data_IF_947175141692
#
_entry.id   IF_947175141692
#
_cell.length_a   1.000
_cell.length_b   1.000
_cell.length_c   1.000
_cell.angle_alpha   90.00
_cell.angle_beta   90.00
_cell.angle_gamma   90.00
#
_symmetry.space_group_name_H-M   'P 1'
#
loop_
_entity.id
_entity.type
_entity.pdbx_description
1 polymer ?
#
# COMPACT_ATOMS: atom_id res chain seq x y z
N UNK A 1 -21.54 6.29 29.28
CA UNK A 1 -22.09 5.64 27.95
C UNK A 1 -21.82 5.55 26.39
N UNK A 2 -21.72 4.03 25.72
CA UNK A 2 -21.70 3.83 24.49
C UNK A 2 -23.21 3.72 23.75
N UNK A 3 -22.54 4.62 22.47
CA UNK A 3 -23.30 4.72 21.55
C UNK A 3 -23.11 3.76 20.44
N UNK A 4 -23.61 3.44 19.24
CA UNK A 4 -23.30 2.72 18.35
C UNK A 4 -24.13 3.34 16.75
N UNK A 5 -23.09 2.95 16.03
CA UNK A 5 -23.79 3.02 13.93
C UNK A 5 -23.75 2.02 13.15
N UNK A 6 -24.62 1.69 12.89
CA UNK A 6 -24.23 0.43 11.11
C UNK A 6 -24.04 1.42 10.02
N UNK A 7 -23.58 1.40 9.05
CA UNK A 7 -23.71 1.05 8.15
C UNK A 7 -23.34 0.07 6.93
N UNK A 8 -24.53 0.13 6.03
CA UNK A 8 -25.08 -0.60 4.83
C UNK A 8 -24.88 0.12 3.93
N UNK A 9 -24.16 -0.80 2.79
CA UNK A 9 -24.06 -0.11 1.40
C UNK A 9 -24.46 -1.51 0.56
N UNK A 10 -25.36 -1.31 -0.06
CA UNK A 10 -25.83 -2.04 -1.08
C UNK A 10 -25.45 -1.68 -2.65
N UNK A 11 -25.34 -2.83 -3.22
CA UNK A 11 -24.99 -2.36 -5.02
C UNK A 11 -26.56 -1.73 -6.04
N UNK A 12 -26.81 -2.24 -6.93
CA UNK A 12 -27.64 -1.39 -7.96
C UNK A 12 -28.89 -2.75 -7.95
N UNK A 13 -28.59 -4.04 -7.26
CA UNK A 13 -29.60 -5.28 -7.48
C UNK A 13 -29.62 -5.00 -6.04
N UNK A 14 -29.50 -4.74 -4.91
CA UNK A 14 -30.04 -4.48 -3.50
C UNK A 14 -28.86 -5.39 -2.94
N UNK A 15 -27.89 -6.30 -3.32
CA UNK A 15 -26.74 -7.07 -2.84
C UNK A 15 -26.05 -6.20 -1.92
N UNK A 16 -26.02 -6.77 -0.15
CA UNK A 16 -25.33 -6.14 0.40
C UNK A 16 -23.46 -5.95 0.01
N UNK A 17 -23.04 -5.13 -0.17
CA UNK A 17 -21.69 -5.14 -0.54
C UNK A 17 -20.58 -4.53 0.39
N UNK A 18 -21.29 -4.22 1.62
CA UNK A 18 -20.30 -3.43 2.70
C UNK A 18 -21.66 -3.71 3.78
N UNK A 19 -20.74 -3.87 5.15
CA UNK A 19 -21.31 -4.35 5.85
C UNK A 19 -20.46 -3.90 7.32
N UNK A 20 -20.98 -2.53 8.39
CA UNK A 20 -20.29 -2.44 9.64
C UNK A 20 -21.20 -1.59 10.68
N UNK A 21 -20.28 -2.34 11.88
CA UNK A 21 -20.97 -0.94 13.14
C UNK A 21 -19.84 -0.71 13.54
N UNK A 22 -19.80 0.62 14.00
CA UNK A 22 -18.92 0.80 15.28
C UNK A 22 -19.58 1.87 16.76
N UNK A 23 -18.59 1.66 17.47
CA UNK A 23 -19.38 2.17 18.71
C UNK A 23 -18.34 3.65 18.98
N UNK A 24 -19.28 4.23 19.70
CA UNK A 24 -18.84 5.70 19.72
C UNK A 24 -18.95 6.32 21.01
N UNK A 25 -17.89 7.27 21.84
CA UNK A 25 -18.79 7.99 23.14
C UNK A 25 -19.54 9.08 22.37
N UNK A 26 -19.26 9.79 21.74
CA UNK A 26 -20.23 10.56 20.91
C UNK A 26 -21.45 10.47 21.13
N UNK A 27 -22.19 11.57 21.66
CA UNK A 27 -23.88 11.17 21.14
C UNK A 27 -24.24 11.53 19.82
N UNK A 28 -24.71 10.48 19.53
CA UNK A 28 -25.52 10.39 17.72
C UNK A 28 -26.96 11.15 17.40
N UNK A 29 -26.84 11.98 16.33
CA UNK A 29 -27.77 12.57 16.11
C UNK A 29 -27.64 12.63 14.61
N UNK A 30 -29.22 13.22 14.29
CA UNK A 30 -29.04 12.72 12.67
C UNK A 30 -28.37 13.63 11.97
N UNK A 31 -28.00 14.76 12.34
CA UNK A 31 -27.07 15.82 11.58
C UNK A 31 -25.17 15.50 11.95
N UNK A 32 -25.01 14.58 12.59
CA UNK A 32 -23.67 13.87 12.90
C UNK A 32 -23.41 12.71 12.31
N UNK A 33 -24.35 11.78 12.39
CA UNK A 33 -24.22 10.12 12.02
C UNK A 33 -23.32 9.79 10.57
N UNK A 34 -23.93 10.78 9.58
CA UNK A 34 -23.15 10.92 8.88
C UNK A 34 -21.25 10.78 8.62
N UNK A 35 -21.58 11.97 9.53
CA UNK A 35 -19.70 12.08 9.76
C UNK A 35 -19.24 11.12 10.84
N UNK A 36 -20.09 10.84 11.56
CA UNK A 36 -19.44 9.73 12.58
C UNK A 36 -19.10 8.27 11.45
N UNK A 37 -20.07 8.17 10.68
CA UNK A 37 -19.91 6.65 9.48
C UNK A 37 -18.78 7.09 8.59
N UNK A 38 -18.55 7.98 8.13
CA UNK A 38 -17.34 8.63 7.12
C UNK A 38 -15.80 8.24 8.43
N UNK A 39 -15.84 8.81 9.21
CA UNK A 39 -14.52 8.83 10.03
C UNK A 39 -14.74 6.85 10.34
N UNK A 40 -15.51 6.50 10.86
CA UNK A 40 -15.93 4.91 11.33
C UNK A 40 -15.35 4.27 9.68
N UNK A 41 -15.75 4.73 8.51
CA UNK A 41 -14.77 3.89 7.08
C UNK A 41 -13.38 4.34 7.26
N UNK A 42 -13.10 5.60 7.07
CA UNK A 42 -11.67 6.34 7.55
C UNK A 42 -10.89 5.25 7.97
N UNK A 43 -11.20 5.28 9.32
CA UNK A 43 -10.32 4.05 10.47
C UNK A 43 -10.50 3.00 9.79
N UNK A 44 -11.50 1.97 9.60
CA UNK A 44 -11.63 0.70 9.15
C UNK A 44 -10.44 0.76 7.91
N UNK A 45 -10.60 1.58 7.13
CA UNK A 45 -9.72 1.66 5.86
C UNK A 45 -8.07 1.37 6.21
N UNK A 46 -7.79 2.57 7.17
CA UNK A 46 -6.75 2.46 7.54
C UNK A 46 -6.08 0.94 7.97
N UNK A 47 -7.01 0.62 9.37
CA UNK A 47 -6.88 -0.62 9.44
C UNK A 47 -6.71 -1.67 8.50
N UNK A 48 -7.69 -2.29 8.13
CA UNK A 48 -8.10 -3.51 6.78
C UNK A 48 -7.11 -2.99 5.62
N UNK A 49 -6.54 -2.07 4.94
CA UNK A 49 -5.89 -1.43 3.95
C UNK A 49 -4.42 -1.30 4.06
N UNK A 50 -4.27 -0.31 5.13
CA UNK A 50 -2.95 0.01 5.31
C UNK A 50 -2.12 -0.95 6.16
N UNK A 51 -2.90 -0.56 7.16
CA UNK A 51 -2.01 -2.05 8.30
C UNK A 51 -2.06 -3.40 7.83
N UNK A 52 -2.90 -3.59 6.96
CA UNK A 52 -2.77 -5.06 6.25
C UNK A 52 -1.69 -5.19 5.25
N UNK A 53 -1.41 -3.84 4.37
CA UNK A 53 -0.28 -3.90 3.52
C UNK A 53 1.20 -3.98 4.40
N UNK A 54 0.97 -3.39 5.68
CA UNK A 54 2.45 -3.27 6.38
C UNK A 54 2.89 -4.17 6.79
N UNK A 55 1.53 -5.19 7.09
CA UNK A 55 1.77 -6.70 8.11
C UNK A 55 2.65 -7.52 6.65
N UNK A 56 1.67 -7.50 5.75
CA UNK A 56 1.63 -9.04 4.78
C UNK A 56 2.27 -8.56 3.17
N UNK A 57 2.48 -7.08 3.10
CA UNK A 57 3.02 -7.04 1.61
C UNK A 57 4.09 -6.81 1.51
N UNK A 58 4.95 -6.82 2.03
CA UNK A 58 6.83 -7.41 2.33
C UNK A 58 7.43 -6.37 3.02
N UNK A 59 6.12 -5.74 4.32
CA UNK A 59 7.12 -4.59 5.12
C UNK A 59 7.13 -5.22 6.03
N UNK A 60 6.65 -6.41 6.61
CA UNK A 60 6.67 -6.98 7.71
C UNK A 60 6.94 -6.26 9.03
N UNK A 61 5.64 -5.45 8.87
CA UNK A 61 5.43 -4.44 10.26
C UNK A 61 4.69 -5.33 11.67
N UNK A 62 4.36 -6.46 11.34
CA UNK A 62 4.25 -7.31 12.56
C UNK A 62 5.25 -7.66 13.50
N UNK A 63 6.52 -7.83 12.44
CA UNK A 63 7.29 -8.59 13.17
C UNK A 63 7.99 -8.14 14.04
N UNK A 64 8.17 -8.23 15.45
CA UNK A 64 9.07 -7.32 16.45
C UNK A 64 10.57 -7.21 16.28
N UNK A 65 10.97 -6.03 15.58
CA UNK A 65 12.43 -6.27 15.34
C UNK A 65 13.18 -6.15 16.44
N UNK A 66 12.89 -6.27 17.90
CA UNK A 66 13.68 -6.16 18.60
C UNK A 66 12.91 -6.36 19.96
N UNK A 67 13.48 -7.41 20.97
CA UNK A 67 13.01 -7.53 22.52
C UNK A 67 14.18 -6.84 23.30
N UNK A 68 15.14 -6.32 22.72
CA UNK A 68 15.96 -5.39 23.80
C UNK A 68 16.82 -4.26 22.49
N UNK A 69 17.62 -3.32 23.50
CA UNK A 69 18.33 -2.31 23.22
C UNK A 69 17.11 -1.19 22.70
N UNK A 70 17.14 -0.35 23.54
CA UNK A 70 16.21 0.99 23.62
C UNK A 70 16.41 1.25 22.40
N UNK A 71 15.34 2.13 21.69
CA UNK A 71 14.98 2.60 20.34
C UNK A 71 15.18 2.14 19.41
N UNK A 72 15.47 0.43 19.29
CA UNK A 72 15.74 -0.10 18.00
C UNK A 72 14.18 -0.56 16.99
N UNK A 73 13.42 -0.92 17.77
CA UNK A 73 11.98 -1.36 17.34
C UNK A 73 11.23 -0.58 17.06
N UNK A 74 11.61 1.05 17.12
CA UNK A 74 11.15 2.78 16.68
C UNK A 74 11.77 2.54 15.49
N UNK A 75 13.18 2.66 15.60
CA UNK A 75 14.01 2.87 14.39
C UNK A 75 13.24 1.81 13.40
N UNK A 76 13.60 0.78 13.17
CA UNK A 76 13.06 0.03 12.63
C UNK A 76 11.62 0.32 12.01
N UNK A 77 10.51 0.33 13.02
CA UNK A 77 9.13 0.40 12.29
C UNK A 77 9.17 2.09 11.45
N UNK A 78 9.82 3.21 12.00
CA UNK A 78 10.18 4.42 10.94
C UNK A 78 10.43 4.04 9.92
N UNK A 79 11.71 2.97 9.71
CA UNK A 79 12.51 3.00 8.20
C UNK A 79 11.34 2.34 7.66
N UNK A 80 10.43 1.06 8.01
CA UNK A 80 9.43 1.05 7.34
C UNK A 80 8.33 1.19 6.97
N UNK A 81 8.13 2.82 7.75
CA UNK A 81 7.21 3.45 7.51
C UNK A 81 7.61 4.47 6.12
N UNK A 82 9.35 5.05 6.20
CA UNK A 82 9.82 5.78 5.06
C UNK A 82 9.43 5.21 3.96
N UNK A 83 9.91 3.87 4.01
CA UNK A 83 10.14 2.68 2.72
C UNK A 83 9.02 3.24 1.67
N UNK A 84 8.13 2.54 2.81
CA UNK A 84 6.34 2.52 2.73
C UNK A 84 6.06 3.92 1.80
N UNK A 85 6.14 5.29 3.00
CA UNK A 85 5.96 6.21 1.89
C UNK A 85 6.95 6.52 0.78
N UNK A 86 7.93 6.06 0.42
CA UNK A 86 9.07 6.66 -0.65
C UNK A 86 8.51 5.13 -1.76
N UNK A 87 7.70 4.14 -1.68
CA UNK A 87 7.24 3.33 -2.53
C UNK A 87 6.07 3.79 -2.82
N UNK A 88 5.57 4.37 -1.94
CA UNK A 88 3.90 5.35 -2.87
C UNK A 88 4.22 6.26 -3.25
N UNK A 89 5.14 7.19 -3.14
CA UNK A 89 5.23 8.43 -3.91
C UNK A 89 5.99 8.37 -5.24
N UNK A 90 6.53 7.31 -5.16
CA UNK A 90 7.06 6.51 -6.50
C UNK A 90 6.25 6.40 -7.64
N UNK A 91 5.39 5.23 -6.83
CA UNK A 91 3.86 4.86 -7.81
C UNK A 91 3.29 5.89 -8.36
N UNK A 92 3.62 6.93 -8.06
CA UNK A 92 2.44 8.37 -8.40
C UNK A 92 3.51 9.36 -8.74
N UNK A 93 4.69 9.39 -8.34
CA UNK A 93 5.12 10.61 -9.28
C UNK A 93 6.12 10.23 -10.13
N UNK A 94 6.56 8.67 -10.43
CA UNK A 94 7.67 8.00 -11.57
C UNK A 94 6.58 7.34 -12.25
N UNK A 95 5.86 7.72 -13.30
CA UNK A 95 5.35 7.35 -14.11
C UNK A 95 6.41 6.11 -14.59
N UNK A 96 7.06 5.65 -14.76
CA UNK A 96 8.22 4.53 -15.41
C UNK A 96 8.44 3.69 -14.41
N UNK A 97 8.54 3.85 -13.08
CA UNK A 97 8.70 3.32 -12.23
C UNK A 97 7.25 2.14 -11.80
N UNK A 98 6.21 3.55 -12.06
CA UNK A 98 5.01 2.94 -11.87
C UNK A 98 4.41 1.62 -13.14
N UNK A 99 4.85 2.03 -14.48
CA UNK A 99 4.75 1.17 -15.41
C UNK A 99 5.77 -0.12 -15.36
N UNK A 100 6.54 0.02 -14.75
CA UNK A 100 7.78 -1.21 -14.60
C UNK A 100 6.91 -1.98 -12.99
N UNK A 101 6.68 -1.34 -12.26
CA UNK A 101 6.10 -2.19 -11.01
C UNK A 101 5.10 -3.00 -11.77
N UNK A 102 4.17 -2.51 -12.79
CA UNK A 102 2.78 -3.15 -13.20
C UNK A 102 3.35 -4.25 -13.51
N UNK A 103 4.17 -4.37 -14.52
CA UNK A 103 4.66 -5.38 -15.46
C UNK A 103 5.43 -6.54 -14.68
N UNK A 104 5.50 -6.29 -13.14
CA UNK A 104 5.86 -7.34 -12.24
C UNK A 104 4.77 -8.05 -11.33
N UNK A 105 4.86 -9.67 -11.08
CA UNK A 105 3.81 -9.92 -10.38
C UNK A 105 4.27 -9.50 -8.70
N UNK A 106 5.15 -8.89 -8.22
CA UNK A 106 5.52 -8.61 -6.92
C UNK A 106 6.50 -7.80 -6.97
N UNK A 107 6.14 -7.02 -5.47
CA UNK A 107 7.57 -6.01 -5.28
C UNK A 107 8.83 -6.21 -5.04
N UNK A 108 8.95 -7.52 -4.53
CA UNK A 108 9.77 -8.58 -4.09
C UNK A 108 10.62 -8.23 -5.55
N UNK A 109 9.95 -9.38 -6.63
CA UNK A 109 10.65 -9.35 -7.94
C UNK A 109 10.91 -8.12 -8.47
N UNK A 110 10.20 -7.25 -8.71
CA UNK A 110 11.29 -5.66 -8.45
C UNK A 110 12.40 -5.83 -8.17
N UNK A 111 12.41 -5.75 -6.57
CA UNK A 111 13.34 -5.75 -6.28
C UNK A 111 14.95 -6.59 -6.31
N UNK A 112 14.04 -7.76 -6.51
CA UNK A 112 15.20 -8.85 -7.07
C UNK A 112 15.65 -8.44 -8.35
N UNK A 113 15.19 -8.16 -9.36
CA UNK A 113 15.34 -7.35 -10.62
C UNK A 113 16.73 -6.50 -10.31
N UNK A 114 16.25 -5.36 -9.81
CA UNK A 114 16.82 -4.51 -9.22
C UNK A 114 18.39 -4.60 -9.06
N UNK A 115 18.15 -5.56 -8.00
CA UNK A 115 19.82 -6.17 -7.46
C UNK A 115 20.63 -6.59 -8.13
N UNK A 116 20.11 -7.67 -9.25
CA UNK A 116 20.55 -8.37 -10.45
C UNK A 116 21.19 -7.62 -11.33
N UNK A 117 20.29 -6.48 -11.42
CA UNK A 117 21.15 -5.24 -13.03
C UNK A 117 21.92 -4.88 -12.18
N UNK A 118 21.63 -4.04 -11.20
CA UNK A 118 22.54 -3.11 -10.67
C UNK A 118 23.99 -3.80 -10.22
N UNK A 119 23.95 -5.18 -9.85
CA UNK A 119 25.30 -5.86 -9.89
C UNK A 119 26.09 -6.05 -10.94
N UNK A 120 25.74 -6.39 -11.97
CA UNK A 120 26.22 -6.63 -13.50
C UNK A 120 26.57 -5.90 -14.80
N UNK A 121 25.47 -4.33 -14.50
CA UNK A 121 24.92 -4.15 -15.88
C UNK A 121 25.45 -2.21 -14.68
N UNK A 122 26.11 -1.42 -15.76
CA UNK A 122 26.18 -0.16 -15.29
C UNK A 122 25.24 0.53 -15.63
N UNK A 123 24.65 1.94 -15.17
CA UNK A 123 23.37 2.37 -15.32
C UNK A 123 23.91 3.94 -14.89
N UNK A 124 23.86 4.58 -16.24
CA UNK A 124 24.30 6.38 -15.80
C UNK A 124 23.21 7.16 -14.88
N UNK A 125 21.79 7.00 -14.76
CA UNK A 125 21.10 7.39 -13.47
C UNK A 125 19.65 6.16 -13.54
N UNK A 126 18.93 6.55 -12.89
CA UNK A 126 17.90 6.19 -12.85
C UNK A 126 16.93 6.04 -13.95
N UNK A 127 16.79 6.70 -14.76
CA UNK A 127 15.91 6.74 -15.91
C UNK A 127 16.07 5.73 -16.66
N UNK A 128 17.66 5.76 -16.77
CA UNK A 128 18.17 4.76 -17.70
C UNK A 128 18.04 3.27 -17.34
N UNK A 129 18.00 2.98 -15.56
CA UNK A 129 17.93 1.86 -15.48
C UNK A 129 16.04 1.26 -15.72
N UNK A 130 15.63 2.37 -15.44
CA UNK A 130 13.88 1.84 -15.39
C UNK A 130 13.63 2.07 -17.25
N UNK A 131 13.59 2.55 -17.56
CA UNK A 131 13.77 2.55 -19.22
C UNK A 131 14.40 1.11 -19.85
N UNK A 132 15.54 0.81 -19.41
CA UNK A 132 16.14 -0.44 -19.96
C UNK A 132 15.22 -1.95 -19.50
N UNK A 133 14.60 -1.69 -17.47
CA UNK A 133 13.58 -2.51 -17.45
C UNK A 133 12.13 -2.96 -18.31
N UNK A 134 11.67 -1.32 -18.74
CA UNK A 134 10.65 -1.35 -19.30
C UNK A 134 10.37 -2.47 -20.73
N UNK A 135 11.80 -2.23 -21.53
CA UNK A 135 12.05 -2.32 -22.36
C UNK A 135 11.66 -3.68 -22.56
N UNK A 136 12.81 -4.38 -21.49
CA UNK A 136 12.99 -5.75 -21.81
C UNK A 136 11.60 -6.89 -20.83
N UNK A 137 10.83 -5.89 -19.99
CA UNK A 137 9.58 -6.49 -19.70
C UNK A 137 8.16 -6.12 -20.31
N UNK A 138 7.76 -5.52 -21.40
CA UNK A 138 7.42 -5.42 -22.26
C UNK A 138 6.77 -6.23 -23.11
N UNK A 139 5.53 -6.78 -23.25
CA UNK A 139 5.52 -8.20 -23.65
C UNK A 139 6.04 -7.83 -25.32
N UNK A 140 6.63 -8.59 -26.08
CA UNK A 140 6.96 -8.54 -27.57
C UNK A 140 5.63 -8.29 -28.31
N UNK A 141 6.26 -6.55 -28.82
CA UNK A 141 5.30 -6.15 -30.05
C UNK A 141 5.25 -7.17 -30.74
N UNK A 142 4.18 -7.66 -31.62
CA UNK A 142 4.28 -8.32 -32.60
C UNK A 142 5.45 -8.48 -33.94
N UNK A 143 6.48 -8.58 -34.26
CA UNK A 143 7.28 -8.44 -35.40
C UNK A 143 6.38 -8.20 -36.20
N UNK A 144 6.52 -6.72 -36.72
CA UNK A 144 5.82 -6.49 -38.41
C UNK A 144 6.94 -6.50 -38.96
N UNK A 145 7.19 -7.65 -39.59
CA UNK A 145 7.63 -7.97 -40.67
C UNK A 145 7.17 -7.95 -41.84
#
# INVERSE_FOLDING_TARGET
MVNWLELVTTDARGAIVFKNAWATSHAITDHNVAALASAGRARWKIENENNNTLKTKGYHFDHNFGHGKHFLANLFATLILLAFLVHTALDWMDTRYAKVRGLLPSRRTFFEHLRALLQYLPFDDWDHLMRFMQQRLAPNAPDTG
#
